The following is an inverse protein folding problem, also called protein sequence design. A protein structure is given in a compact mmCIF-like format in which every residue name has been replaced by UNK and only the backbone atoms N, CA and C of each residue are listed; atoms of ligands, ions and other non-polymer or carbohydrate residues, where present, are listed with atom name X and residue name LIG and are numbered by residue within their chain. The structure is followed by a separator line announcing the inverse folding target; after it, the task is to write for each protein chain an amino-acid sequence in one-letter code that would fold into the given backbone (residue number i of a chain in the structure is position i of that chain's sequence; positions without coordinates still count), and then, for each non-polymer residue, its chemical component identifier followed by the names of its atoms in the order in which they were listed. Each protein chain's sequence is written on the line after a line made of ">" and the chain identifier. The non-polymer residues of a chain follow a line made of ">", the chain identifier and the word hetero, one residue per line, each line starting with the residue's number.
data_IF_491333805055
#
_entry.id   IF_491333805055
#
_cell.length_a   1.000
_cell.length_b   1.000
_cell.length_c   1.000
_cell.angle_alpha   90.00
_cell.angle_beta   90.00
_cell.angle_gamma   90.00
#
_symmetry.space_group_name_H-M   'P 1'
#
loop_
_entity.id
_entity.type
_entity.pdbx_description
1 polymer ?
#
# COMPACT_ATOMS: atom_id res chain seq x y z
N UNK A 1 39.81 22.20 7.93
CA UNK A 1 39.38 20.42 7.83
C UNK A 1 38.61 19.99 9.04
N UNK A 2 37.22 20.33 8.76
CA UNK A 2 36.04 19.99 9.61
C UNK A 2 34.67 20.63 10.00
N UNK A 3 34.45 21.48 9.14
CA UNK A 3 33.32 21.97 8.72
C UNK A 3 32.36 20.76 7.34
N UNK A 4 33.56 20.01 6.38
CA UNK A 4 33.01 19.14 5.64
C UNK A 4 32.51 18.02 6.15
N UNK A 5 33.32 17.40 7.60
CA UNK A 5 32.79 16.87 8.14
C UNK A 5 31.65 16.40 8.85
N UNK A 6 31.37 17.89 9.53
CA UNK A 6 30.01 18.40 9.89
C UNK A 6 29.08 18.12 8.83
N UNK A 7 29.26 18.68 7.73
CA UNK A 7 28.13 18.36 6.40
C UNK A 7 27.91 17.14 5.92
N UNK A 8 29.05 16.01 6.12
CA UNK A 8 29.17 14.75 5.65
C UNK A 8 27.83 13.73 6.40
N UNK A 9 28.72 14.23 8.12
CA UNK A 9 28.21 13.31 9.42
C UNK A 9 26.52 13.88 9.38
N UNK A 10 26.37 15.11 9.46
CA UNK A 10 24.94 15.60 9.41
C UNK A 10 23.77 15.26 8.59
N UNK A 11 24.85 14.97 7.01
CA UNK A 11 24.58 14.19 5.69
C UNK A 11 23.97 12.90 6.00
N UNK A 12 24.27 11.71 6.67
CA UNK A 12 24.48 10.06 6.99
C UNK A 12 23.20 10.10 7.96
N UNK A 13 22.71 11.05 9.00
CA UNK A 13 21.59 11.05 9.63
C UNK A 13 20.41 11.44 9.10
N UNK A 14 20.71 12.42 8.00
CA UNK A 14 19.47 12.86 6.91
C UNK A 14 19.14 12.10 6.42
N UNK A 15 20.00 11.59 5.42
CA UNK A 15 20.07 9.73 4.79
C UNK A 15 19.25 8.98 5.05
N UNK A 16 19.85 8.88 6.61
CA UNK A 16 19.02 7.44 7.24
C UNK A 16 17.79 7.64 7.62
N UNK A 17 17.57 8.90 7.96
CA UNK A 17 15.85 9.34 8.11
C UNK A 17 14.69 9.34 6.91
N UNK A 18 15.52 9.80 6.21
CA UNK A 18 15.05 9.71 4.66
C UNK A 18 15.00 8.63 3.61
N UNK A 19 15.44 7.49 4.19
CA UNK A 19 15.43 6.09 3.67
C UNK A 19 14.20 5.63 4.68
N UNK A 20 14.19 5.96 6.44
CA UNK A 20 13.34 5.18 6.69
C UNK A 20 11.47 5.79 6.29
N UNK A 21 11.40 7.13 6.39
CA UNK A 21 10.53 7.92 5.96
C UNK A 21 9.87 7.19 4.66
N UNK A 22 10.88 7.02 3.25
CA UNK A 22 10.68 6.35 2.35
C UNK A 22 10.54 5.01 2.51
N UNK A 23 10.46 3.88 3.43
CA UNK A 23 10.28 2.80 3.56
C UNK A 23 9.23 2.80 4.18
N UNK A 24 8.69 3.45 5.37
CA UNK A 24 7.23 3.80 5.49
C UNK A 24 6.07 4.19 4.62
N UNK A 25 6.46 5.06 3.94
CA UNK A 25 5.88 5.31 2.82
C UNK A 25 5.35 4.38 1.74
N UNK A 26 6.32 3.56 1.76
CA UNK A 26 6.16 2.70 0.25
C UNK A 26 5.57 1.27 1.06
N UNK A 27 5.62 0.68 2.41
CA UNK A 27 4.99 0.04 3.14
C UNK A 27 2.96 0.51 3.63
N UNK A 28 3.07 2.00 3.51
CA UNK A 28 1.39 2.48 3.32
C UNK A 28 1.25 2.10 2.28
N UNK A 29 1.26 2.65 1.30
CA UNK A 29 1.60 2.47 -0.29
C UNK A 29 0.79 1.00 -0.56
N UNK A 30 1.51 0.19 -0.15
CA UNK A 30 1.47 -1.33 -0.52
C UNK A 30 0.15 -1.73 0.41
N UNK A 31 -0.03 -1.24 1.85
CA UNK A 31 -1.38 -1.45 2.22
C UNK A 31 -2.27 -1.11 2.09
N UNK A 32 -2.30 0.25 1.34
CA UNK A 32 -3.51 0.98 0.44
C UNK A 32 -3.79 0.00 -0.97
N UNK A 33 -3.28 -0.30 -1.42
CA UNK A 33 -3.24 -1.28 -2.40
C UNK A 33 -4.13 -2.54 -2.07
N UNK A 34 -3.77 -3.02 -1.08
CA UNK A 34 -4.06 -4.48 -0.65
C UNK A 34 -5.56 -4.38 -0.05
N UNK A 35 -5.72 -3.50 0.81
CA UNK A 35 -7.19 -2.77 0.80
C UNK A 35 -7.90 -2.30 -0.31
N UNK A 36 -8.00 -1.99 -1.27
CA UNK A 36 -8.30 -1.65 -2.37
C UNK A 36 -9.34 -3.22 -2.85
N UNK A 37 -8.17 -3.82 -2.77
CA UNK A 37 -8.56 -5.21 -3.68
C UNK A 37 -9.41 -6.11 -2.52
N UNK A 38 -8.90 -5.80 -1.14
CA UNK A 38 -9.83 -6.45 -0.43
C UNK A 38 -11.58 -5.78 -0.09
N UNK A 39 -11.85 -4.95 -0.53
CA UNK A 39 -12.81 -3.68 -0.74
C UNK A 39 -13.42 -3.89 -1.77
N UNK A 40 -12.65 -4.39 -3.14
CA UNK A 40 -13.23 -5.01 -4.37
C UNK A 40 -14.06 -6.08 -4.22
N UNK A 41 -13.42 -6.88 -3.54
CA UNK A 41 -13.92 -8.73 -3.19
C UNK A 41 -14.92 -8.19 -2.13
N UNK A 42 -15.42 -7.14 -1.26
CA UNK A 42 -16.03 -7.41 -0.33
C UNK A 42 -17.28 -6.58 -1.48
N UNK A 43 -17.05 -5.82 -2.11
CA UNK A 43 -18.46 -5.14 -2.76
C UNK A 43 -19.29 -6.19 -3.71
N UNK A 44 -18.04 -6.96 -4.63
CA UNK A 44 -18.48 -8.23 -5.51
C UNK A 44 -19.28 -9.16 -4.85
N UNK A 45 -18.99 -9.68 -3.32
CA UNK A 45 -19.78 -10.17 -2.43
C UNK A 45 -21.26 -9.97 -1.91
N UNK A 46 -21.05 -8.00 -1.93
CA UNK A 46 -22.42 -7.47 -1.31
C UNK A 46 -23.26 -7.52 -2.53
N UNK A 47 -22.74 -7.24 -3.59
CA UNK A 47 -23.59 -7.10 -5.13
C UNK A 47 -23.73 -8.70 -5.34
N UNK A 48 -23.40 -9.14 -5.08
CA UNK A 48 -23.66 -10.68 -5.93
C UNK A 48 -22.95 -11.04 -7.18
N UNK A 49 -21.95 -9.58 -7.76
CA UNK A 49 -21.56 -10.27 -8.90
C UNK A 49 -19.98 -10.44 -9.17
N UNK A 50 -19.37 -11.42 -9.15
CA UNK A 50 -18.44 -12.10 -9.25
C UNK A 50 -17.67 -11.30 -10.76
N UNK A 51 -17.16 -9.82 -10.87
CA UNK A 51 -16.61 -9.12 -11.47
C UNK A 51 -15.24 -9.91 -12.41
N UNK A 52 -14.85 -10.85 -11.60
CA UNK A 52 -13.98 -11.44 -11.94
C UNK A 52 -13.90 -13.02 -12.31
N UNK A 53 -14.78 -13.56 -12.19
CA UNK A 53 -15.10 -15.49 -12.98
C UNK A 53 -16.21 -15.22 -13.65
N UNK A 54 -16.59 -14.29 -13.98
CA UNK A 54 -17.79 -13.94 -15.50
C UNK A 54 -19.30 -15.11 -14.66
N UNK A 55 -19.46 -15.63 -13.92
CA UNK A 55 -20.39 -16.21 -13.33
C UNK A 55 -20.60 -15.57 -12.48
N UNK A 56 -22.36 -14.73 -13.15
CA UNK A 56 -23.17 -14.53 -12.26
C UNK A 56 -24.32 -15.48 -11.46
N UNK A 57 -23.66 -15.82 -10.36
CA UNK A 57 -24.82 -17.01 -9.85
C UNK A 57 -25.87 -16.13 -9.09
N UNK A 58 -26.66 -15.62 -9.71
CA UNK A 58 -28.04 -15.26 -9.29
C UNK A 58 -28.55 -16.18 -8.04
N UNK A 59 -29.00 -16.09 -6.79
CA UNK A 59 -29.84 -16.46 -5.91
C UNK A 59 -31.00 -17.30 -6.44
N UNK A 60 -30.86 -18.53 -6.38
CA UNK A 60 -31.66 -19.10 -7.21
C UNK A 60 -33.07 -19.45 -5.90
N UNK A 61 -34.45 -18.64 -6.13
CA UNK A 61 -35.56 -19.09 -5.04
C UNK A 61 -35.81 -19.78 -5.28
N UNK A 62 -35.83 -20.57 -4.06
CA UNK A 62 -36.52 -22.00 -3.72
C UNK A 62 -38.07 -21.33 -4.03
#
# INVERSE_FOLDING_TARGET
>A
MGGIEWLTSGGDKTKTETARNRITAAVVGLAIVAASWALMKLIAYFFGVDVFEGNINIPKPY
#
